data_IF_185842935365
#
_entry.id   IF_185842935365
#
_cell.length_a   1.000
_cell.length_b   1.000
_cell.length_c   1.000
_cell.angle_alpha   90.00
_cell.angle_beta   90.00
_cell.angle_gamma   90.00
#
_symmetry.space_group_name_H-M   'P 1'
#
loop_
_entity.id
_entity.type
_entity.pdbx_description
1 polymer ?
#
# COMPACT_ATOMS: atom_id res chain seq x y z
N UNK A 1 -23.00 -0.25 21.84
CA UNK A 1 -22.27 -1.38 21.21
C UNK A 1 -21.50 -2.06 22.27
N UNK A 2 -21.32 -3.29 22.80
CA UNK A 2 -20.91 -4.49 23.81
C UNK A 2 -19.52 -4.64 24.02
N UNK A 3 -18.71 -4.95 23.97
CA UNK A 3 -16.90 -4.95 24.05
C UNK A 3 -16.63 -6.01 23.02
N UNK A 4 -17.62 -7.07 23.33
CA UNK A 4 -17.61 -8.62 22.60
C UNK A 4 -17.70 -8.55 21.14
N UNK A 5 -19.12 -7.65 21.07
CA UNK A 5 -19.24 -7.43 19.17
C UNK A 5 -18.10 -6.71 18.92
N UNK A 6 -17.24 -5.41 19.51
CA UNK A 6 -16.71 -4.60 18.59
C UNK A 6 -15.07 -5.94 18.38
N UNK A 7 -14.97 -6.55 19.78
CA UNK A 7 -14.01 -7.46 18.92
C UNK A 7 -14.45 -8.49 17.77
N UNK A 8 -15.42 -9.02 18.19
CA UNK A 8 -16.09 -9.61 16.86
C UNK A 8 -15.60 -9.27 15.21
N UNK A 9 -16.65 -7.84 15.32
CA UNK A 9 -16.14 -7.05 14.28
C UNK A 9 -15.04 -6.87 13.70
N UNK A 10 -14.14 -6.37 14.75
CA UNK A 10 -12.53 -6.34 14.45
C UNK A 10 -12.01 -7.79 14.07
N UNK A 11 -12.23 -8.77 14.80
CA UNK A 11 -11.45 -10.22 14.05
C UNK A 11 -11.49 -10.72 12.99
N UNK A 12 -13.40 -10.28 12.77
CA UNK A 12 -13.50 -10.47 11.15
C UNK A 12 -13.18 -9.87 9.69
N UNK A 13 -12.85 -8.35 10.28
CA UNK A 13 -12.10 -6.82 9.52
C UNK A 13 -10.25 -8.09 9.18
N UNK A 14 -10.01 -8.43 10.16
CA UNK A 14 -8.38 -8.60 10.21
C UNK A 14 -8.47 -9.76 9.63
N UNK A 15 -9.84 -10.98 9.74
CA UNK A 15 -9.20 -12.23 9.00
C UNK A 15 -9.98 -11.68 7.55
N UNK A 16 -10.59 -11.10 7.06
CA UNK A 16 -11.21 -10.84 5.70
C UNK A 16 -9.58 -9.94 5.17
N UNK A 17 -9.03 -9.12 5.66
CA UNK A 17 -7.71 -8.51 4.92
C UNK A 17 -6.67 -9.58 5.32
N UNK A 18 -6.32 -10.02 6.34
CA UNK A 18 -5.60 -11.62 6.15
C UNK A 18 -5.59 -12.76 4.79
N UNK A 19 -6.60 -12.83 3.94
CA UNK A 19 -7.29 -13.63 3.23
C UNK A 19 -6.76 -12.84 1.88
N UNK A 20 -6.55 -11.23 1.58
CA UNK A 20 -6.72 -10.93 0.84
C UNK A 20 -5.31 -10.10 0.44
N UNK A 21 -4.55 -10.28 1.53
CA UNK A 21 -2.70 -10.14 1.89
C UNK A 21 -2.72 -11.23 1.12
N UNK A 22 -2.40 -12.44 1.75
CA UNK A 22 -2.36 -13.47 1.26
C UNK A 22 -1.40 -14.23 0.16
N UNK A 23 -2.66 -13.48 -1.31
CA UNK A 23 -2.26 -13.86 -2.63
C UNK A 23 -1.21 -12.39 -3.20
N UNK A 24 -0.64 -11.77 -1.90
CA UNK A 24 -0.04 -10.46 -2.66
C UNK A 24 1.10 -10.23 -1.92
N UNK A 25 1.16 -11.11 -0.78
CA UNK A 25 1.75 -10.18 0.43
C UNK A 25 3.48 -10.65 0.45
N UNK A 26 4.03 -11.01 -0.84
CA UNK A 26 5.05 -11.03 -1.46
C UNK A 26 5.64 -9.77 -2.07
N UNK A 27 4.76 -8.94 -2.54
CA UNK A 27 4.82 -7.93 -3.44
C UNK A 27 5.82 -6.86 -2.20
N UNK A 28 6.72 -6.18 -3.07
CA UNK A 28 7.11 -5.59 -2.01
C UNK A 28 6.61 -4.16 -2.57
N UNK A 29 5.88 -3.37 -1.29
CA UNK A 29 5.74 -1.85 -1.29
C UNK A 29 6.47 -1.07 -1.43
N UNK A 30 6.51 -0.39 -2.51
CA UNK A 30 8.14 0.39 -2.79
C UNK A 30 8.35 1.65 -2.14
N UNK A 31 7.58 1.96 -1.12
CA UNK A 31 8.23 2.83 -0.23
C UNK A 31 7.05 2.42 0.98
N UNK A 32 7.91 3.01 2.26
CA UNK A 32 7.14 2.66 3.79
C UNK A 32 5.98 3.90 3.49
N UNK A 33 4.67 3.50 3.47
CA UNK A 33 3.74 4.36 3.28
C UNK A 33 3.35 4.96 4.75
N UNK A 34 3.23 4.34 5.80
CA UNK A 34 2.21 4.47 6.54
C UNK A 34 3.58 5.43 8.13
N UNK A 35 2.42 6.37 8.60
CA UNK A 35 2.81 7.10 9.66
C UNK A 35 3.34 6.09 10.64
N UNK A 36 5.14 6.58 11.26
CA UNK A 36 5.06 5.80 12.33
C UNK A 36 4.59 5.91 13.53
N UNK A 37 3.64 6.70 13.83
CA UNK A 37 2.35 6.86 14.86
C UNK A 37 1.46 5.96 14.35
N UNK A 38 1.35 5.34 13.39
CA UNK A 38 0.33 4.42 12.96
C UNK A 38 0.60 3.06 12.86
N UNK A 39 2.40 2.64 12.38
CA UNK A 39 2.58 1.40 12.22
C UNK A 39 4.41 2.22 12.94
N UNK A 40 4.40 0.76 13.78
CA UNK A 40 5.90 1.10 14.39
C UNK A 40 6.91 0.29 13.26
N UNK A 41 6.58 -0.32 13.07
CA UNK A 41 7.50 -1.60 11.58
C UNK A 41 7.64 -0.57 10.41
N UNK A 42 8.76 -0.57 10.20
CA UNK A 42 9.36 -0.32 8.78
C UNK A 42 9.54 -1.47 7.75
N UNK A 43 8.80 -2.10 7.54
CA UNK A 43 8.41 -3.19 6.90
C UNK A 43 7.90 -2.84 5.69
N UNK A 44 8.76 -3.43 4.32
CA UNK A 44 8.13 -2.85 3.09
C UNK A 44 7.43 -3.81 2.46
N UNK A 45 7.07 -4.59 3.10
CA UNK A 45 5.48 -5.63 3.10
C UNK A 45 4.44 -5.85 3.62
N UNK A 46 3.60 -5.90 2.69
CA UNK A 46 1.77 -5.85 3.60
C UNK A 46 1.86 -6.88 4.23
N UNK A 47 2.36 -7.87 4.40
CA UNK A 47 2.53 -8.70 5.70
C UNK A 47 3.15 -8.55 7.28
N UNK A 48 3.89 -7.07 6.59
CA UNK A 48 4.78 -6.93 8.07
C UNK A 48 3.53 -5.68 8.77
N UNK A 49 2.86 -5.14 8.32
CA UNK A 49 2.04 -4.41 8.69
C UNK A 49 0.49 -5.44 9.21
N UNK A 50 0.17 -6.29 8.97
CA UNK A 50 -0.83 -7.72 8.99
C UNK A 50 -0.13 -7.80 10.35
N UNK A 51 0.91 -8.42 10.11
CA UNK A 51 1.74 -9.19 11.81
C UNK A 51 1.33 -7.82 12.96
N UNK A 52 1.78 -6.72 12.68
CA UNK A 52 0.95 -5.59 13.61
C UNK A 52 0.43 -5.53 13.98
N UNK A 53 -1.13 -5.76 13.13
CA UNK A 53 -2.26 -5.42 13.38
C UNK A 53 -2.95 -7.14 14.49
N UNK A 54 -2.28 -8.44 13.90
CA UNK A 54 -2.61 -9.20 14.51
C UNK A 54 -2.05 -9.07 16.33
N UNK A 55 -1.04 -8.65 16.47
CA UNK A 55 -0.46 -8.54 17.57
C UNK A 55 -1.23 -7.73 18.77
N UNK A 56 -1.10 -6.35 18.14
CA UNK A 56 -2.38 -5.11 18.72
C UNK A 56 -3.73 -5.64 19.35
N UNK A 57 -4.26 -6.67 18.35
CA UNK A 57 -5.71 -7.53 18.71
C UNK A 57 -5.85 -8.54 19.57
N UNK A 58 -3.81 -9.19 19.59
CA UNK A 58 -4.15 -10.28 20.86
C UNK A 58 -3.75 -9.00 21.91
N UNK A 59 -3.32 -8.33 22.15
CA UNK A 59 -2.83 -7.27 22.96
C UNK A 59 -4.44 -6.75 23.71
N UNK A 60 -5.08 -5.92 22.62
CA UNK A 60 -6.61 -5.72 22.92
C UNK A 60 -7.33 -6.69 23.93
N UNK A 61 -7.06 -8.10 22.89
CA UNK A 61 -7.92 -9.37 23.37
C UNK A 61 -7.33 -9.35 24.98
N UNK A 62 -6.22 -9.31 25.07
CA UNK A 62 -6.17 -9.62 27.03
C UNK A 62 -6.36 -8.50 27.43
N UNK A 63 -5.98 -6.62 27.04
CA UNK A 63 -6.58 -5.80 27.83
C UNK A 63 -8.13 -5.83 28.42
N UNK A 64 -9.19 -6.28 27.53
CA UNK A 64 -10.70 -6.56 27.60
C UNK A 64 -10.49 -7.37 28.36
N UNK A 65 -9.74 -8.56 29.04
CA UNK A 65 -9.46 -9.40 30.05
C UNK A 65 -9.20 -9.18 31.33
N UNK A 66 -8.12 -8.29 30.95
CA UNK A 66 -7.94 -7.46 32.53
C UNK A 66 -8.37 -6.25 32.94
N UNK A 67 -9.52 -5.93 32.11
CA UNK A 67 -10.88 -4.55 32.03
C UNK A 67 -9.61 -3.17 32.06
N UNK A 68 -9.02 -3.25 31.88
CA UNK A 68 -7.74 -1.93 31.09
C UNK A 68 -8.42 -0.98 30.36
N UNK A 69 -9.60 -0.48 31.03
CA UNK A 69 -10.53 0.25 30.05
C UNK A 69 -9.88 1.16 29.01
N UNK A 70 -9.07 2.20 29.48
CA UNK A 70 -8.05 2.92 28.94
C UNK A 70 -7.28 2.12 27.60
N UNK A 71 -6.71 1.17 28.40
CA UNK A 71 -6.00 0.40 27.32
C UNK A 71 -6.33 0.35 26.14
N UNK A 72 -7.93 -0.75 26.31
CA UNK A 72 -9.06 -0.85 25.43
C UNK A 72 -8.99 -0.18 24.30
N UNK A 73 -9.29 1.37 24.94
CA UNK A 73 -9.27 2.38 24.11
C UNK A 73 -9.02 2.62 22.77
N UNK A 74 -7.32 2.61 23.50
CA UNK A 74 -6.35 3.04 22.97
C UNK A 74 -6.01 2.06 21.55
N UNK A 75 -5.93 0.73 22.03
CA UNK A 75 -6.02 -0.22 21.26
C UNK A 75 -6.92 -0.56 19.86
N UNK A 76 -8.00 -0.45 20.36
CA UNK A 76 -9.19 -0.58 19.54
C UNK A 76 -9.25 1.05 18.57
N UNK A 77 -8.73 1.75 18.87
CA UNK A 77 -8.20 3.61 17.85
C UNK A 77 -7.88 3.37 16.84
N UNK A 78 -6.40 2.54 17.60
CA UNK A 78 -5.19 1.90 16.49
C UNK A 78 -5.59 1.27 15.91
N UNK A 79 -6.12 0.16 15.94
CA UNK A 79 -6.78 -0.86 14.88
C UNK A 79 -7.96 -0.41 14.12
N UNK A 80 -8.32 0.67 14.62
CA UNK A 80 -9.77 0.90 13.39
C UNK A 80 -8.75 1.95 12.51
N UNK A 81 -7.84 2.73 12.79
CA UNK A 81 -6.96 3.62 11.95
C UNK A 81 -5.96 2.59 11.36
N UNK A 82 -5.42 1.70 11.59
CA UNK A 82 -4.66 0.54 11.30
C UNK A 82 -5.11 0.03 9.98
N UNK A 83 -6.40 -0.70 10.15
CA UNK A 83 -7.06 -1.15 9.18
C UNK A 83 -7.96 -0.40 8.12
N UNK A 84 -8.03 1.10 8.40
CA UNK A 84 -8.40 1.45 7.30
C UNK A 84 -7.09 2.18 6.20
N UNK A 85 -6.29 2.33 7.17
CA UNK A 85 -5.10 3.05 6.29
C UNK A 85 -4.76 1.93 4.98
N UNK A 86 -4.64 0.62 5.51
CA UNK A 86 -4.02 -0.45 4.74
C UNK A 86 -5.37 -1.07 3.60
N UNK A 87 -6.59 -0.92 4.29
CA UNK A 87 -7.34 -1.01 3.51
C UNK A 87 -7.78 -0.06 2.11
N UNK A 88 -6.81 1.13 2.26
CA UNK A 88 -6.84 2.20 1.61
C UNK A 88 -5.92 2.08 0.61
N UNK A 89 -4.64 1.86 1.33
CA UNK A 89 -3.40 1.31 0.54
C UNK A 89 -3.70 0.15 -0.41
N UNK A 90 -4.38 -0.81 -0.32
CA UNK A 90 -4.67 -2.35 -1.17
C UNK A 90 -5.72 -1.50 -1.77
N UNK A 91 -6.27 -0.96 -1.98
CA UNK A 91 -7.52 0.03 -3.02
C UNK A 91 -6.54 0.81 -3.96
N UNK A 92 -6.20 1.28 -3.63
CA UNK A 92 -4.80 2.23 -4.53
C UNK A 92 -3.64 1.75 -5.36
N UNK A 93 -3.94 0.65 -4.76
CA UNK A 93 -2.58 -0.93 -5.58
C UNK A 93 -3.28 -1.45 -6.49
N UNK A 94 -4.44 -1.82 -6.36
CA UNK A 94 -5.52 -2.50 -7.25
C UNK A 94 -5.95 -1.05 -8.54
N UNK A 95 -5.89 0.29 -8.14
CA UNK A 95 -6.46 1.30 -9.10
C UNK A 95 -5.25 1.19 -9.81
N UNK A 96 -4.01 1.80 -9.63
CA UNK A 96 -2.46 1.70 -9.88
C UNK A 96 -2.33 0.51 -11.14
N UNK A 97 -2.60 -1.03 -10.71
CA UNK A 97 -2.44 -1.60 -11.66
C UNK A 97 -2.96 -1.92 -12.49
N UNK A 98 -4.67 -1.08 -12.53
CA UNK A 98 -5.78 -1.65 -13.69
C UNK A 98 -5.83 -0.14 -13.95
N UNK A 99 -4.90 0.99 -13.52
CA UNK A 99 -5.10 2.11 -14.60
C UNK A 99 -3.26 2.25 -14.91
N UNK A 100 -2.51 1.27 -14.66
CA UNK A 100 -1.05 1.18 -15.28
C UNK A 100 -1.22 1.79 -17.08
N UNK A 101 -0.72 2.47 -17.70
CA UNK A 101 -0.70 2.92 -18.50
C UNK A 101 0.43 1.14 -19.14
N UNK A 102 0.12 0.35 -19.96
CA UNK A 102 0.98 -0.79 -20.76
C UNK A 102 2.11 0.52 -20.50
N UNK A 103 3.21 -0.51 -20.02
CA UNK A 103 4.56 0.82 -20.53
C UNK A 103 4.68 0.74 -21.93
N UNK A 104 4.51 1.52 -22.57
CA UNK A 104 4.53 2.16 -23.57
C UNK A 104 6.25 2.22 -23.66
N UNK A 105 6.66 1.34 -23.86
CA UNK A 105 8.37 0.82 -23.61
C UNK A 105 9.45 1.85 -23.97
N UNK A 106 10.56 2.24 -23.07
CA UNK A 106 10.95 3.17 -23.17
C UNK A 106 11.68 2.99 -24.53
N UNK A 107 11.48 2.15 -25.10
CA UNK A 107 11.28 1.54 -26.71
C UNK A 107 10.65 2.86 -27.57
N UNK A 108 9.39 2.94 -26.79
CA UNK A 108 8.59 4.00 -27.98
C UNK A 108 8.87 5.54 -28.14
N UNK A 109 9.63 6.04 -26.86
CA UNK A 109 11.17 6.54 -26.55
C UNK A 109 12.17 6.99 -27.55
N UNK A 110 12.40 6.17 -27.33
CA UNK A 110 13.62 5.95 -28.31
C UNK A 110 13.61 5.79 -29.67
N UNK A 111 12.55 4.97 -30.25
CA UNK A 111 12.00 5.05 -31.56
C UNK A 111 11.80 6.68 -31.85
N UNK A 112 10.74 7.57 -31.31
CA UNK A 112 10.60 8.53 -31.20
C UNK A 112 11.43 9.70 -31.53
N UNK A 113 12.53 9.15 -30.67
CA UNK A 113 13.91 10.16 -30.58
C UNK A 113 14.57 10.26 -31.93
N UNK A 114 14.46 8.70 -31.94
CA UNK A 114 15.31 8.42 -33.65
C UNK A 114 14.62 8.89 -34.81
N UNK A 115 13.50 9.29 -34.99
CA UNK A 115 12.94 9.69 -36.39
C UNK A 115 13.17 10.87 -36.31
N UNK A 116 12.86 11.88 -35.00
CA UNK A 116 13.75 12.95 -35.51
C UNK A 116 15.00 13.78 -35.99
N UNK A 117 16.01 13.09 -35.30
CA UNK A 117 17.21 12.86 -35.43
C UNK A 117 17.56 13.21 -37.25
N UNK A 118 16.99 12.20 -37.73
CA UNK A 118 16.70 12.10 -39.53
C UNK A 118 16.76 13.01 -40.25
N UNK A 119 15.24 14.23 -39.64
CA UNK A 119 14.80 14.95 -40.00
C UNK A 119 15.57 16.28 -39.44
N UNK A 120 16.50 16.28 -38.72
CA UNK A 120 17.36 17.72 -37.99
C UNK A 120 18.88 17.79 -39.42
N UNK A 121 19.25 16.43 -39.89
CA UNK A 121 19.81 15.79 -40.90
C UNK A 121 20.13 16.13 -41.97
N UNK A 122 18.58 15.77 -42.54
CA UNK A 122 17.93 16.31 -43.66
C UNK A 122 18.13 17.80 -44.02
N UNK A 123 17.30 18.65 -43.08
CA UNK A 123 17.11 20.38 -43.23
C UNK A 123 19.12 21.02 -43.19
N UNK A 124 20.10 20.29 -42.26
CA UNK A 124 21.38 20.79 -42.02
C UNK A 124 21.55 20.25 -43.99
N UNK A 125 21.77 19.42 -44.58
CA UNK A 125 22.14 18.83 -45.65
C UNK A 125 21.24 20.01 -46.91
N UNK A 126 19.88 20.78 -46.73
CA UNK A 126 19.06 21.34 -47.82
C UNK A 126 20.07 23.06 -47.42
N UNK A 127 20.67 23.58 -46.64
CA UNK A 127 21.36 24.45 -46.50
C UNK A 127 22.41 24.71 -47.27
N UNK A 128 22.56 25.68 -47.83
CA UNK A 128 23.77 25.85 -48.69
C UNK A 128 24.64 26.31 -47.81
N UNK A 129 25.65 25.72 -47.85
CA UNK A 129 26.75 26.40 -46.79
C UNK A 129 27.09 27.95 -47.75
N UNK A 130 27.46 29.03 -46.72
CA UNK A 130 28.14 30.14 -47.54
C UNK A 130 29.39 30.32 -47.99
#
# INVERSE_FOLDING_TARGET
>A
MTTHRLLQALEQQIAALASEIQPRGDTPISQARFDVALFSNHGTRLRDYLAEIQKNFAQLQTAVKDNRTAHVAFLAEKLVAQLTALQREMATQTIRRKNQPKEVAVVDLYHKLAEHQDYERRLIAMIPGP
#
